data_IF_022976363136
#
_entry.id   IF_022976363136
#
_cell.length_a   1.000
_cell.length_b   1.000
_cell.length_c   1.000
_cell.angle_alpha   90.00
_cell.angle_beta   90.00
_cell.angle_gamma   90.00
#
_symmetry.space_group_name_H-M   'P 1'
#
loop_
_entity.id
_entity.type
_entity.pdbx_description
1 polymer ?
#
# COMPACT_ATOMS: atom_id res chain seq x y z
N UNK A 1 8.92 -14.31 -25.70
CA UNK A 1 8.55 -12.58 -24.79
C UNK A 1 8.43 -11.81 -25.45
N UNK A 2 7.28 -11.12 -25.47
CA UNK A 2 6.35 -10.06 -26.51
C UNK A 2 7.08 -8.53 -25.79
N UNK A 3 7.39 -7.65 -26.53
CA UNK A 3 7.64 -6.31 -25.82
C UNK A 3 6.99 -5.55 -25.04
N UNK A 4 5.48 -6.17 -24.57
CA UNK A 4 4.59 -5.97 -23.40
C UNK A 4 4.92 -6.75 -22.75
N UNK A 5 5.44 -7.98 -22.33
CA UNK A 5 5.78 -9.26 -21.68
C UNK A 5 7.02 -8.24 -20.66
N UNK A 6 7.88 -7.40 -21.47
CA UNK A 6 8.94 -7.22 -21.21
C UNK A 6 8.64 -5.67 -20.23
N UNK A 7 7.50 -5.01 -20.53
CA UNK A 7 7.13 -3.88 -19.64
C UNK A 7 6.61 -4.22 -18.04
N UNK A 8 5.48 -5.22 -18.43
CA UNK A 8 5.30 -5.50 -17.47
C UNK A 8 5.67 -6.82 -16.55
N UNK A 9 6.74 -7.26 -16.24
CA UNK A 9 8.03 -7.83 -15.72
C UNK A 9 8.76 -6.00 -15.35
N UNK A 10 9.17 -5.62 -15.87
CA UNK A 10 9.88 -4.33 -15.32
C UNK A 10 8.56 -3.65 -14.31
N UNK A 11 7.62 -3.33 -14.71
CA UNK A 11 7.00 -2.52 -13.94
C UNK A 11 6.60 -3.40 -12.54
N UNK A 12 6.41 -4.66 -12.60
CA UNK A 12 6.26 -5.47 -11.55
C UNK A 12 7.38 -5.79 -10.51
N UNK A 13 8.86 -5.71 -11.16
CA UNK A 13 9.57 -5.75 -10.19
C UNK A 13 9.95 -4.69 -9.56
N UNK A 14 9.43 -3.52 -9.86
CA UNK A 14 9.62 -2.19 -9.25
C UNK A 14 8.59 -2.40 -8.43
N UNK A 15 7.35 -2.56 -8.56
CA UNK A 15 5.86 -2.78 -7.48
C UNK A 15 6.50 -3.67 -6.14
N UNK A 16 7.21 -4.88 -6.80
CA UNK A 16 7.66 -5.83 -6.00
C UNK A 16 8.74 -5.48 -4.77
N UNK A 17 9.68 -4.84 -5.44
CA UNK A 17 10.78 -4.27 -4.91
C UNK A 17 10.46 -2.91 -4.21
N UNK A 18 9.42 -2.38 -4.16
CA UNK A 18 8.98 -1.18 -3.46
C UNK A 18 7.89 -2.30 -1.85
N UNK A 19 7.27 -3.44 -2.52
CA UNK A 19 6.35 -3.92 -1.51
C UNK A 19 7.32 -4.61 0.02
N UNK A 20 8.94 -4.58 -0.86
CA UNK A 20 9.13 -5.19 0.52
C UNK A 20 9.68 -4.33 1.66
N UNK A 21 9.32 -2.98 1.50
CA UNK A 21 9.11 -2.11 2.41
C UNK A 21 8.18 -2.17 3.14
N UNK A 22 6.82 -3.28 2.59
CA UNK A 22 5.85 -2.66 3.49
C UNK A 22 5.52 -4.65 3.85
N UNK A 23 6.12 -4.71 3.40
CA UNK A 23 6.11 -6.28 4.01
C UNK A 23 7.48 -7.01 4.48
N UNK A 24 7.30 -8.00 5.35
CA UNK A 24 8.85 -9.30 5.47
C UNK A 24 8.63 -10.02 4.48
N UNK A 25 7.52 -10.39 3.87
CA UNK A 25 7.83 -11.50 3.00
C UNK A 25 6.79 -10.97 2.43
N UNK A 26 7.28 -11.09 0.64
CA UNK A 26 6.90 -11.54 -0.50
C UNK A 26 6.88 -12.81 -0.92
N UNK A 27 5.54 -13.65 -0.93
CA UNK A 27 5.46 -15.21 -1.59
C UNK A 27 4.69 -15.14 -2.76
N UNK A 28 5.21 -15.68 -3.82
CA UNK A 28 4.39 -16.11 -5.02
C UNK A 28 3.55 -17.36 -4.65
N UNK A 29 2.37 -17.03 -5.17
CA UNK A 29 1.18 -17.89 -4.87
C UNK A 29 0.67 -18.92 -6.03
N UNK A 30 0.69 -17.85 -7.28
CA UNK A 30 0.80 -18.49 -8.50
C UNK A 30 1.48 -17.77 -9.95
N UNK A 31 1.44 -18.37 -10.59
CA UNK A 31 2.64 -17.52 -11.82
C UNK A 31 2.45 -16.19 -11.80
N UNK A 32 1.62 -15.48 -11.38
CA UNK A 32 1.36 -14.13 -12.00
C UNK A 32 0.32 -13.68 -10.82
N UNK A 33 0.70 -14.08 -9.54
CA UNK A 33 -0.23 -13.36 -8.07
C UNK A 33 0.83 -14.22 -6.86
N UNK A 34 0.94 -12.70 -6.60
CA UNK A 34 1.71 -12.54 -5.27
C UNK A 34 1.22 -12.08 -4.06
N UNK A 35 1.40 -12.49 -2.83
CA UNK A 35 1.01 -12.26 -1.58
C UNK A 35 2.02 -11.16 -1.12
N UNK A 36 1.37 -10.39 -0.97
CA UNK A 36 2.11 -9.22 -0.42
C UNK A 36 1.81 -8.79 1.36
N UNK A 37 1.46 -9.23 2.12
CA UNK A 37 0.59 -9.37 3.36
C UNK A 37 1.13 -8.17 4.20
N UNK A 38 0.46 -7.32 4.32
CA UNK A 38 1.05 -6.03 5.45
C UNK A 38 0.01 -6.79 7.37
N UNK A 39 0.89 -7.36 7.95
CA UNK A 39 0.70 -7.51 9.16
C UNK A 39 -0.49 -9.02 8.97
N UNK A 40 -1.60 -8.52 9.46
CA UNK A 40 -2.26 -9.83 9.24
C UNK A 40 -3.18 -9.80 8.31
N UNK A 41 -3.17 -8.53 7.45
CA UNK A 41 -4.20 -7.92 6.03
C UNK A 41 -3.40 -8.82 4.92
N UNK A 42 -4.31 -9.96 4.21
CA UNK A 42 -4.03 -10.36 2.99
C UNK A 42 -4.30 -9.20 1.61
N UNK A 43 -2.99 -8.37 1.25
CA UNK A 43 -3.10 -8.24 -0.15
C UNK A 43 -2.12 -8.96 -1.21
N UNK A 44 -3.03 -9.23 -2.12
CA UNK A 44 -2.68 -9.93 -3.06
C UNK A 44 -2.54 -8.92 -4.16
N UNK A 45 -1.12 -8.96 -4.83
CA UNK A 45 -0.96 -8.37 -6.55
C UNK A 45 -0.71 -9.27 -7.10
N UNK A 46 -1.48 -8.87 -8.32
CA UNK A 46 -1.57 -9.52 -9.38
C UNK A 46 -1.68 -9.21 -11.06
N UNK A 47 -0.71 -9.89 -11.59
CA UNK A 47 0.11 -9.46 -12.94
C UNK A 47 -0.82 -9.56 -13.82
N UNK A 48 -2.01 -8.65 -14.51
CA UNK A 48 -2.69 -9.56 -15.87
C UNK A 48 -2.07 -9.50 -16.85
N UNK A 49 -1.59 -10.36 -17.76
CA UNK A 49 -0.70 -10.10 -18.57
C UNK A 49 -1.86 -10.56 -20.08
N UNK A 50 -3.31 -10.81 -19.84
CA UNK A 50 -3.89 -11.11 -20.93
C UNK A 50 -5.18 -10.79 -20.56
N UNK A 51 -5.94 -9.75 -21.24
CA UNK A 51 -7.31 -9.23 -20.93
C UNK A 51 -8.20 -10.04 -21.01
N UNK A 52 -7.86 -11.24 -20.65
CA UNK A 52 -9.36 -12.49 -20.48
C UNK A 52 -9.97 -11.88 -19.35
N UNK A 53 -11.14 -11.72 -19.56
CA UNK A 53 -11.98 -11.66 -18.73
C UNK A 53 -13.12 -12.48 -18.07
N UNK A 54 -12.77 -13.09 -16.97
CA UNK A 54 -13.27 -13.88 -16.23
C UNK A 54 -14.87 -14.21 -15.69
N UNK A 55 -15.67 -14.68 -15.94
CA UNK A 55 -17.26 -14.83 -15.67
C UNK A 55 -17.29 -15.22 -14.22
N UNK A 56 -16.46 -16.61 -13.78
CA UNK A 56 -16.88 -17.25 -12.70
C UNK A 56 -15.82 -16.75 -11.48
N UNK A 57 -16.72 -16.05 -10.52
CA UNK A 57 -16.00 -15.86 -9.18
C UNK A 57 -15.49 -16.89 -8.86
N UNK A 58 -15.94 -17.94 -8.48
CA UNK A 58 -15.11 -19.53 -7.82
C UNK A 58 -13.89 -19.34 -8.54
N UNK A 59 -13.75 -19.38 -9.67
CA UNK A 59 -12.45 -19.56 -10.62
C UNK A 59 -11.58 -18.54 -10.29
N UNK A 60 -11.98 -17.16 -10.25
CA UNK A 60 -11.08 -16.00 -9.81
C UNK A 60 -10.82 -16.06 -8.37
N UNK A 61 -11.43 -16.85 -7.32
CA UNK A 61 -11.16 -16.62 -6.02
C UNK A 61 -10.23 -17.77 -5.96
N UNK A 62 -10.50 -18.80 -6.45
CA UNK A 62 -9.55 -19.85 -6.58
C UNK A 62 -7.92 -19.45 -7.03
N UNK A 63 -7.85 -18.87 -7.87
CA UNK A 63 -6.81 -18.04 -9.10
C UNK A 63 -5.82 -17.11 -7.85
N UNK A 64 -6.76 -16.52 -6.84
CA UNK A 64 -6.32 -14.79 -6.45
C UNK A 64 -5.76 -15.98 -4.69
N UNK A 65 -6.44 -16.83 -4.89
CA UNK A 65 -6.43 -17.49 -3.13
C UNK A 65 -7.41 -16.58 -2.15
N UNK A 66 -8.13 -16.77 -2.32
CA UNK A 66 -9.50 -15.92 -1.51
C UNK A 66 -10.03 -16.51 -1.03
N UNK A 67 -10.24 -15.92 0.22
CA UNK A 67 -10.98 -17.24 1.65
C UNK A 67 -12.11 -16.42 1.75
N UNK A 68 -13.52 -17.37 1.73
CA UNK A 68 -14.47 -16.59 2.05
C UNK A 68 -14.75 -15.80 3.41
N UNK A 69 -15.13 -14.59 3.59
CA UNK A 69 -15.64 -13.88 4.86
C UNK A 69 -13.72 -13.55 5.49
N UNK A 70 -12.83 -13.58 4.68
CA UNK A 70 -11.74 -12.81 4.93
C UNK A 70 -11.34 -11.94 4.11
N UNK A 71 -11.33 -10.59 4.98
CA UNK A 71 -11.12 -9.35 4.30
C UNK A 71 -9.92 -9.59 2.90
N UNK A 72 -9.86 -9.11 1.87
CA UNK A 72 -8.57 -9.56 1.06
C UNK A 72 -8.89 -7.99 0.13
N UNK A 73 -7.53 -7.43 0.14
CA UNK A 73 -7.48 -6.27 -0.87
C UNK A 73 -6.54 -6.85 -2.01
N UNK A 74 -7.16 -7.00 -3.63
CA UNK A 74 -6.41 -7.25 -4.68
C UNK A 74 -6.13 -5.70 -5.42
N UNK A 75 -4.54 -6.52 -5.64
CA UNK A 75 -3.87 -4.74 -6.84
C UNK A 75 -3.76 -5.17 -8.06
N UNK A 76 -4.35 -5.24 -9.03
CA UNK A 76 -4.22 -5.66 -10.33
C UNK A 76 -3.19 -4.68 -11.10
N UNK A 77 -2.35 -5.24 -11.66
CA UNK A 77 -1.87 -4.38 -12.76
C UNK A 77 -1.98 -4.87 -14.13
N UNK A 78 -2.58 -4.06 -14.88
CA UNK A 78 -3.02 -4.46 -15.94
C UNK A 78 -3.07 -2.70 -16.99
N UNK A 79 -3.03 -3.18 -18.47
CA UNK A 79 -3.14 -2.42 -19.28
C UNK A 79 -4.51 -1.24 -18.64
N UNK A 80 -5.28 -1.76 -18.58
CA UNK A 80 -6.60 -0.75 -18.69
C UNK A 80 -7.52 -1.12 -17.05
N UNK A 81 -6.89 -0.88 -16.18
CA UNK A 81 -7.27 -1.08 -14.44
C UNK A 81 -8.63 -0.53 -14.54
N UNK A 82 -9.20 0.57 -15.32
CA UNK A 82 -10.55 0.68 -15.19
C UNK A 82 -11.93 0.11 -15.28
N UNK A 83 -11.70 -0.83 -16.75
CA UNK A 83 -12.30 -1.99 -16.96
C UNK A 83 -12.24 -3.00 -15.81
N UNK A 84 -10.86 -3.58 -15.70
CA UNK A 84 -10.51 -5.07 -15.49
C UNK A 84 -11.00 -4.52 -13.69
N UNK A 85 -10.59 -3.36 -12.89
CA UNK A 85 -11.73 -3.27 -11.81
C UNK A 85 -12.68 -3.76 -11.49
N UNK A 86 -13.42 -3.07 -12.56
CA UNK A 86 -15.08 -3.03 -12.26
C UNK A 86 -15.85 -4.45 -12.85
N UNK A 87 -14.98 -5.15 -13.11
CA UNK A 87 -15.39 -6.35 -14.07
C UNK A 87 -15.00 -7.47 -12.93
N UNK A 88 -13.39 -7.92 -11.91
CA UNK A 88 -13.31 -8.32 -11.16
C UNK A 88 -14.18 -8.05 -10.09
N UNK A 89 -14.46 -6.59 -9.12
CA UNK A 89 -15.16 -6.44 -8.45
C UNK A 89 -17.15 -6.75 -8.92
N UNK A 90 -17.09 -6.69 -9.95
CA UNK A 90 -18.44 -7.00 -10.40
C UNK A 90 -18.70 -8.70 -9.83
N UNK A 91 -18.03 -9.42 -11.06
CA UNK A 91 -17.81 -10.65 -10.25
C UNK A 91 -17.71 -11.17 -9.15
N UNK A 92 -17.14 -10.71 -8.17
CA UNK A 92 -17.26 -10.92 -6.76
C UNK A 92 -18.68 -10.27 -6.04
N UNK A 93 -19.30 -9.30 -6.49
CA UNK A 93 -20.71 -8.53 -6.12
C UNK A 93 -21.41 -9.86 -6.41
N UNK A 94 -21.30 -10.46 -7.84
CA UNK A 94 -22.28 -11.59 -7.98
C UNK A 94 -22.34 -12.73 -7.49
N UNK A 95 -21.09 -13.03 -6.75
CA UNK A 95 -20.83 -14.74 -6.29
C UNK A 95 -21.95 -14.78 -5.21
N UNK A 96 -22.39 -13.65 -4.11
CA UNK A 96 -23.07 -13.76 -3.51
C UNK A 96 -24.72 -14.08 -3.88
N UNK A 97 -24.65 -13.54 -4.93
CA UNK A 97 -26.20 -13.30 -5.64
C UNK A 97 -26.71 -14.69 -6.11
N UNK A 98 -25.44 -15.49 -6.55
CA UNK A 98 -25.93 -16.47 -7.83
C UNK A 98 -25.15 -17.82 -7.32
N UNK A 99 -24.31 -17.79 -6.14
CA UNK A 99 -23.57 -18.60 -5.42
C UNK A 99 -24.12 -18.92 -4.01
N UNK A 100 -24.35 -17.69 -3.43
CA UNK A 100 -24.73 -17.85 -1.85
C UNK A 100 -23.24 -17.38 -1.22
N UNK A 101 -21.77 -17.03 -1.88
CA UNK A 101 -20.80 -17.25 -1.49
C UNK A 101 -20.09 -15.12 -0.93
N UNK A 102 -19.90 -14.95 0.09
CA UNK A 102 -19.18 -14.10 0.71
C UNK A 102 -17.74 -13.52 0.85
N UNK A 103 -17.43 -12.93 -0.51
CA UNK A 103 -16.17 -12.93 -0.27
C UNK A 103 -16.10 -11.23 -0.07
N UNK A 104 -14.69 -11.09 0.76
CA UNK A 104 -15.05 -9.71 1.11
C UNK A 104 -13.23 -9.09 0.09
N UNK A 105 -13.76 -8.20 -0.81
CA UNK A 105 -12.64 -7.78 -1.80
C UNK A 105 -12.69 -6.83 -2.25
N UNK A 106 -11.39 -6.31 -2.06
CA UNK A 106 -11.20 -4.90 -2.62
C UNK A 106 -9.91 -4.65 -3.60
N UNK A 107 -11.04 -4.52 -4.63
CA UNK A 107 -10.14 -4.09 -5.76
C UNK A 107 -9.55 -3.06 -6.25
N UNK A 108 -8.23 -2.43 -6.55
CA UNK A 108 -7.52 -1.19 -6.76
C UNK A 108 -6.85 -1.56 -8.54
N UNK A 109 -6.20 -1.05 -8.99
CA UNK A 109 -6.05 -1.08 -10.37
C UNK A 109 -4.93 -0.35 -10.83
N UNK A 110 -3.55 -0.44 -11.13
CA UNK A 110 -2.82 0.01 -11.43
C UNK A 110 -2.29 -0.29 -13.04
N UNK A 111 -2.08 0.92 -13.28
CA UNK A 111 -1.45 0.96 -15.18
C UNK A 111 -0.44 0.67 -15.07
N UNK A 112 0.11 -0.30 -15.96
CA UNK A 112 1.38 -0.64 -16.27
C UNK A 112 2.28 0.54 -17.47
N UNK A 113 1.80 1.34 -17.91
CA UNK A 113 1.67 2.46 -18.77
C UNK A 113 2.23 3.51 -17.86
N UNK A 114 1.46 3.62 -16.01
CA UNK A 114 1.55 4.68 -15.65
C UNK A 114 3.05 4.64 -15.02
N UNK A 115 3.56 6.19 -15.26
CA UNK A 115 5.12 6.47 -15.17
C UNK A 115 5.41 6.47 -13.52
N UNK A 116 4.21 7.20 -12.86
CA UNK A 116 4.34 7.02 -11.63
C UNK A 116 3.67 5.86 -10.50
N UNK A 117 3.54 4.60 -10.89
CA UNK A 117 3.17 3.42 -11.09
C UNK A 117 3.52 3.20 -9.77
N UNK A 118 5.26 3.23 -8.61
CA UNK A 118 5.16 3.18 -7.24
C UNK A 118 4.60 4.05 -6.91
N UNK A 119 4.42 5.49 -6.90
CA UNK A 119 3.71 6.51 -6.06
C UNK A 119 1.95 6.03 -6.19
N UNK A 120 1.34 5.49 -6.91
CA UNK A 120 0.44 5.09 -7.52
C UNK A 120 0.38 3.44 -6.15
N UNK A 121 0.81 2.92 -6.70
CA UNK A 121 1.14 1.54 -5.57
C UNK A 121 1.30 1.62 -3.90
N UNK A 122 2.62 2.87 -3.81
CA UNK A 122 2.64 3.42 -2.28
C UNK A 122 1.22 4.11 -1.52
N UNK A 123 0.59 4.73 -2.57
CA UNK A 123 -0.68 5.22 -2.39
C UNK A 123 -1.96 4.14 -2.55
N UNK A 124 -2.46 3.11 -2.56
CA UNK A 124 -3.67 2.32 -2.72
C UNK A 124 -2.91 1.12 -1.54
N UNK A 125 -1.66 1.39 -1.09
CA UNK A 125 -1.59 0.16 0.06
C UNK A 125 -1.53 1.12 1.28
N UNK A 126 -1.25 2.58 0.99
CA UNK A 126 -1.65 3.49 2.12
C UNK A 126 -2.97 3.39 2.41
N UNK A 127 -4.11 3.39 1.31
CA UNK A 127 -5.51 3.37 1.38
C UNK A 127 -6.05 1.82 1.69
N UNK A 128 -5.21 1.03 1.63
CA UNK A 128 -5.64 -0.48 1.86
C UNK A 128 -5.38 -0.69 3.57
N UNK A 129 -4.37 0.28 3.69
CA UNK A 129 -3.67 -0.37 5.67
C UNK A 129 -4.18 0.69 6.33
N UNK A 130 -5.07 1.81 5.67
CA UNK A 130 -5.59 2.93 6.56
C UNK A 130 -7.27 2.09 6.35
N UNK A 131 -7.26 1.57 5.32
CA UNK A 131 -9.13 0.81 5.41
C UNK A 131 -8.97 0.12 6.86
N UNK A 132 -7.84 -0.88 6.13
CA UNK A 132 -7.86 -2.43 7.55
C UNK A 132 -7.83 -1.77 9.09
N UNK A 133 -7.35 -0.39 8.89
CA UNK A 133 -7.01 -0.02 10.28
C UNK A 133 -7.78 0.86 10.98
N UNK A 134 -8.80 1.28 10.34
CA UNK A 134 -10.10 1.83 9.96
C UNK A 134 -11.70 0.92 10.25
N UNK A 135 -11.32 -0.49 9.64
CA UNK A 135 -12.11 -1.30 10.18
C UNK A 135 -11.91 -2.05 11.41
N UNK A 136 -10.52 -2.24 11.71
CA UNK A 136 -10.27 -2.64 12.74
C UNK A 136 -10.80 -1.44 14.38
N UNK A 137 -10.61 -0.33 13.23
CA UNK A 137 -11.31 1.01 14.68
C UNK A 137 -12.66 0.96 14.37
N UNK A 138 -13.84 0.94 13.42
CA UNK A 138 -14.56 1.30 13.21
C UNK A 138 -16.18 0.20 13.97
N UNK A 139 -15.68 -0.96 14.23
CA UNK A 139 -16.07 -1.56 15.29
C UNK A 139 -15.83 -0.86 16.83
N UNK A 140 -14.95 -0.14 16.92
CA UNK A 140 -15.17 1.20 17.84
C UNK A 140 -15.17 2.11 17.46
N UNK A 141 -16.12 2.88 17.97
CA UNK A 141 -16.79 4.11 17.25
C UNK A 141 -16.05 5.01 18.23
N UNK A 142 -15.10 5.91 18.62
CA UNK A 142 -14.82 7.30 18.75
C UNK A 142 -13.52 7.62 18.58
N UNK A 143 -13.19 9.07 18.11
CA UNK A 143 -12.24 9.69 17.80
C UNK A 143 -12.09 11.37 18.05
N UNK A 144 -12.08 11.73 18.70
CA UNK A 144 -11.30 13.25 18.84
C UNK A 144 -10.71 13.28 19.54
N UNK A 145 -9.47 14.13 19.67
CA UNK A 145 -8.17 15.03 19.92
C UNK A 145 -7.00 14.48 20.59
N UNK A 146 -5.84 14.83 19.74
CA UNK A 146 -4.61 15.57 19.78
C UNK A 146 -3.82 14.42 20.73
N UNK A 147 -2.90 13.48 19.81
CA UNK A 147 -1.08 13.65 20.05
C UNK A 147 -0.63 13.29 21.01
N UNK A 148 -1.07 13.12 22.57
CA UNK A 148 -0.28 12.58 23.44
C UNK A 148 -1.82 12.18 24.16
N UNK A 149 -1.13 10.39 24.87
CA UNK A 149 -2.50 10.08 25.13
C UNK A 149 -3.66 9.66 24.14
N UNK A 150 -3.16 9.11 22.94
CA UNK A 150 -3.91 8.63 21.71
C UNK A 150 -4.89 7.06 22.88
N UNK A 151 -6.16 7.51 23.16
CA UNK A 151 -7.24 5.65 23.23
C UNK A 151 -6.61 4.70 22.55
N UNK A 152 -6.22 3.74 22.67
CA UNK A 152 -6.14 2.44 22.12
C UNK A 152 -7.39 2.05 21.22
N UNK A 153 -7.57 2.39 20.08
CA UNK A 153 -8.91 1.96 19.20
C UNK A 153 -9.12 0.71 19.57
N UNK A 154 -8.91 -0.03 20.33
CA UNK A 154 -9.47 -1.02 21.12
C UNK A 154 -9.56 -1.60 21.73
N UNK A 155 -9.30 -0.75 22.74
CA UNK A 155 -9.40 -1.05 24.57
C UNK A 155 -9.73 0.15 25.11
N UNK A 156 -9.69 1.35 24.51
CA UNK A 156 -9.59 2.64 25.28
C UNK A 156 -8.71 3.42 25.63
N UNK A 157 -7.50 1.94 26.14
CA UNK A 157 -6.44 2.51 27.37
C UNK A 157 -5.34 3.27 26.25
N UNK A 158 -5.04 4.60 27.09
CA UNK A 158 -4.36 5.27 26.70
C UNK A 158 -2.27 4.79 26.16
N UNK A 159 -2.18 4.73 24.71
CA UNK A 159 -1.08 4.15 24.71
C UNK A 159 0.33 4.72 24.66
N UNK A 160 0.94 3.91 25.45
CA UNK A 160 2.13 4.47 25.84
C UNK A 160 3.36 4.02 25.27
N UNK A 161 3.19 3.30 23.99
CA UNK A 161 4.31 2.57 23.28
C UNK A 161 4.52 3.04 22.57
N UNK A 162 5.44 3.77 21.38
CA UNK A 162 6.11 3.90 20.21
C UNK A 162 7.12 2.82 19.61
N UNK A 163 7.06 1.72 18.68
CA UNK A 163 8.15 1.40 18.49
C UNK A 163 8.18 1.98 16.62
N UNK A 164 9.03 2.65 16.70
CA UNK A 164 9.79 3.49 15.84
C UNK A 164 10.48 2.75 14.66
N UNK A 165 9.86 2.18 13.78
CA UNK A 165 10.66 1.41 12.63
C UNK A 165 12.33 2.28 12.71
N UNK A 166 13.51 1.03 12.94
CA UNK A 166 15.06 2.09 12.74
C UNK A 166 15.04 2.17 11.31
N UNK A 167 14.15 1.72 10.54
CA UNK A 167 14.33 1.47 8.95
C UNK A 167 13.77 2.56 8.06
N UNK A 168 14.35 3.63 7.33
CA UNK A 168 14.08 4.81 6.53
C UNK A 168 13.88 3.74 5.37
N UNK A 169 12.41 4.27 4.23
CA UNK A 169 12.15 4.21 3.19
C UNK A 169 11.57 5.59 2.27
N UNK A 170 12.40 5.24 1.39
CA UNK A 170 11.77 6.16 0.24
C UNK A 170 10.03 5.69 0.18
N UNK A 171 9.74 7.37 -0.10
CA UNK A 171 8.32 7.76 -0.37
C UNK A 171 8.90 8.72 -1.49
N UNK A 172 7.59 7.82 -2.62
CA UNK A 172 7.61 8.21 -3.75
C UNK A 172 6.71 9.28 -4.44
N UNK A 173 5.13 9.42 -3.20
CA UNK A 173 4.56 10.72 -3.07
C UNK A 173 4.73 11.77 -2.39
N UNK A 174 6.03 11.90 -0.99
CA UNK A 174 6.76 12.98 -0.78
C UNK A 174 8.06 12.95 -1.26
N UNK A 175 8.40 12.55 -1.93
CA UNK A 175 9.70 12.38 -2.68
C UNK A 175 10.94 12.71 -2.06
N UNK A 176 10.76 12.02 -0.94
CA UNK A 176 11.95 12.09 0.20
C UNK A 176 11.85 11.43 1.50
N UNK A 177 12.41 10.36 2.15
CA UNK A 177 13.33 9.48 2.80
C UNK A 177 11.85 9.78 3.97
N UNK A 178 10.99 8.91 4.30
CA UNK A 178 10.13 8.45 5.31
C UNK A 178 10.21 7.67 6.31
N UNK A 179 10.02 7.57 7.40
CA UNK A 179 10.22 6.85 8.81
C UNK A 179 8.81 6.31 9.32
N UNK A 180 8.61 5.16 9.05
CA UNK A 180 7.08 4.48 9.30
C UNK A 180 7.67 4.23 11.31
N UNK A 181 6.79 4.35 11.87
CA UNK A 181 6.49 4.09 13.11
C UNK A 181 5.67 3.11 13.51
N UNK A 182 5.22 2.28 14.56
CA UNK A 182 4.53 1.38 14.42
C UNK A 182 3.91 1.99 16.50
N UNK A 183 2.61 2.51 16.75
CA UNK A 183 2.17 2.58 18.03
C UNK A 183 1.36 1.19 18.52
N UNK A 184 2.24 0.73 19.46
CA UNK A 184 1.23 -0.53 20.16
C UNK A 184 0.87 -0.75 21.52
N UNK A 185 0.00 -1.26 21.62
CA UNK A 185 -1.19 -1.05 22.91
C UNK A 185 -0.58 -2.46 23.61
N UNK A 186 -0.18 -2.18 24.77
CA UNK A 186 0.73 -2.96 25.07
C UNK A 186 -0.57 -4.05 26.54
N UNK A 187 -1.84 -3.80 26.73
CA UNK A 187 -2.72 -4.28 27.42
C UNK A 187 -3.32 -5.26 26.28
N UNK A 188 -4.05 -4.61 24.74
CA UNK A 188 -4.83 -5.77 24.25
C UNK A 188 -4.06 -6.13 23.13
N UNK A 189 -2.55 -5.25 22.95
CA UNK A 189 -1.57 -5.91 21.47
C UNK A 189 -2.21 -5.33 20.15
N UNK A 190 -2.83 -4.41 20.13
CA UNK A 190 -3.48 -3.81 18.89
C UNK A 190 -1.76 -2.94 18.76
N UNK A 191 -1.48 -3.21 16.83
CA UNK A 191 -0.44 -2.44 16.34
C UNK A 191 -1.44 -1.09 15.48
N UNK A 192 -0.72 -0.05 14.93
CA UNK A 192 -0.98 1.20 14.32
C UNK A 192 0.07 1.72 14.01
N UNK A 193 0.09 2.05 12.38
CA UNK A 193 1.12 2.52 11.58
C UNK A 193 1.24 4.12 11.15
N UNK A 194 2.31 4.72 11.58
CA UNK A 194 2.32 6.26 11.08
C UNK A 194 3.14 6.45 10.13
N UNK A 195 3.21 7.68 9.88
CA UNK A 195 4.27 7.90 8.66
C UNK A 195 5.14 9.07 9.26
N UNK A 196 5.91 9.50 9.52
CA UNK A 196 6.93 10.72 9.51
C UNK A 196 7.68 11.29 8.49
N UNK A 197 7.22 12.09 7.89
CA UNK A 197 8.37 12.85 6.53
C UNK A 197 9.32 13.38 7.22
N UNK A 198 10.40 13.26 6.76
CA UNK A 198 11.54 14.10 7.50
C UNK A 198 11.91 15.60 6.43
N UNK A 199 11.62 16.65 6.49
CA UNK A 199 11.28 17.37 6.01
C UNK A 199 12.73 18.18 6.89
N UNK A 200 13.32 18.14 8.12
CA UNK A 200 14.53 18.69 8.28
C UNK A 200 15.82 18.72 7.73
N UNK A 201 16.12 18.03 6.25
CA UNK A 201 17.14 17.74 5.21
C UNK A 201 16.78 19.29 3.98
N UNK A 202 15.78 19.51 4.04
CA UNK A 202 15.64 20.67 3.19
C UNK A 202 15.28 22.07 3.74
N UNK A 203 15.10 22.64 4.50
CA UNK A 203 15.00 23.41 5.18
C UNK A 203 16.72 24.14 5.59
N UNK A 204 17.52 23.17 5.66
CA UNK A 204 19.00 23.80 5.72
C UNK A 204 19.46 24.00 4.64
N UNK A 205 19.15 23.80 3.22
CA UNK A 205 19.70 23.73 1.81
C UNK A 205 18.32 24.83 1.71
N UNK A 206 18.21 25.67 1.73
CA UNK A 206 17.18 27.27 1.78
C UNK A 206 18.36 27.75 2.43
N UNK A 207 18.97 27.68 3.35
CA UNK A 207 19.79 28.41 4.24
C UNK A 207 21.64 28.66 3.72
N UNK A 208 21.58 27.22 3.02
CA UNK A 208 22.86 27.50 1.91
C UNK A 208 22.91 28.80 1.27
N UNK A 209 23.16 30.16 2.14
CA UNK A 209 23.37 31.55 0.46
C UNK A 209 24.71 31.07 -0.05
N UNK A 210 24.81 30.88 -1.20
CA UNK A 210 25.60 30.98 -2.70
C UNK A 210 26.28 32.03 -1.83
N UNK A 211 27.85 31.37 -1.27
CA UNK A 211 28.71 32.48 -1.65
C UNK A 211 28.98 32.35 -2.95
N UNK A 212 28.24 33.74 -3.05
CA UNK A 212 29.17 34.41 -4.15
C UNK A 212 30.83 34.62 -3.88
N UNK A 213 31.42 34.45 -5.09
CA UNK A 213 32.97 34.41 -5.20
C UNK A 213 32.90 35.71 -5.31
N UNK A 214 33.84 36.37 -3.86
CA UNK A 214 33.92 37.81 -3.89
C UNK A 214 34.75 37.92 -5.48
N UNK A 215 33.94 38.68 -6.30
CA UNK A 215 34.68 39.39 -7.11
C UNK A 215 35.48 40.45 -6.62
N UNK A 216 36.65 40.03 -6.74
CA UNK A 216 38.06 40.60 -6.22
C UNK A 216 38.38 41.67 -7.27
N UNK A 217 37.97 42.81 -7.14
CA UNK A 217 38.13 44.36 -7.84
C UNK A 217 39.05 44.08 -6.65
N UNK A 218 40.32 43.97 -7.78
CA UNK A 218 41.63 44.68 -7.98
C UNK A 218 42.33 44.43 -8.97
N UNK A 219 43.05 44.96 -9.86
CA UNK A 219 43.66 45.10 -10.88
C UNK A 219 43.17 45.21 -12.36
N UNK A 220 42.74 46.82 -12.66
CA UNK A 220 43.71 48.02 -12.32
C UNK A 220 42.65 49.31 -12.49
#
# INVERSE_FOLDING_TARGET
MSALEVVYRKVLDRVLNLAKYFTTKVTQLDLDVYDVSIGSHCVRLWLLNNDEFWHDPRFLAEKLCIDEGRGTSVIILCRIPSIVVYEVQTSFERAERWYGLRYQVDVYGLSVYDTRVEASFEKIIYTVTTKYMLEVVRDNELLTQAHYGLPCPKCGNVIEHYYVSRTWRPSYIYECPVRDYYIVCNLCGTRMRGVEVLTLLMEKVRDIKVFEPERSSDRA
#
